data_IF_525317357042
#
_entry.id   IF_525317357042
#
_cell.length_a   1.000
_cell.length_b   1.000
_cell.length_c   1.000
_cell.angle_alpha   90.00
_cell.angle_beta   90.00
_cell.angle_gamma   90.00
#
_symmetry.space_group_name_H-M   'P 1'
#
loop_
_entity.id
_entity.type
_entity.pdbx_description
1 polymer ?
#
# COMPACT_ATOMS: atom_id res chain seq x y z
N UNK A 1 -12.81 4.96 -30.12
CA UNK A 1 -12.17 3.58 -30.65
C UNK A 1 -12.93 2.92 -32.08
N UNK A 2 -14.12 2.70 -31.86
CA UNK A 2 -15.17 1.90 -32.90
C UNK A 2 -15.07 2.34 -33.70
N UNK A 3 -15.15 4.10 -34.27
CA UNK A 3 -14.71 4.81 -35.13
C UNK A 3 -13.25 4.11 -36.12
N UNK A 4 -12.55 3.99 -36.00
CA UNK A 4 -11.31 4.20 -35.96
C UNK A 4 -11.15 2.22 -36.72
N UNK A 5 -11.95 1.01 -35.81
CA UNK A 5 -12.19 0.26 -36.24
C UNK A 5 -12.75 -0.04 -37.39
N UNK A 6 -14.08 0.81 -37.77
CA UNK A 6 -15.02 0.88 -38.46
C UNK A 6 -13.85 1.16 -39.72
N UNK A 7 -12.81 2.21 -40.06
CA UNK A 7 -12.36 2.50 -40.91
C UNK A 7 -11.19 1.73 -41.38
N UNK A 8 -10.64 0.81 -40.31
CA UNK A 8 -9.70 -0.30 -40.64
C UNK A 8 -10.54 -1.25 -41.63
N UNK A 9 -12.04 -1.27 -41.11
CA UNK A 9 -12.66 -2.45 -42.08
C UNK A 9 -12.87 -1.87 -43.57
N UNK A 10 -13.33 -0.97 -43.18
CA UNK A 10 -14.12 -0.26 -44.53
C UNK A 10 -12.71 0.04 -45.78
N UNK A 11 -11.31 0.14 -45.20
CA UNK A 11 -10.43 0.43 -46.02
C UNK A 11 -10.17 -1.40 -46.48
N UNK A 12 -10.08 -2.21 -46.00
CA UNK A 12 -9.89 -3.38 -46.00
C UNK A 12 -10.96 -4.33 -46.80
N UNK A 13 -11.57 -4.20 -46.94
CA UNK A 13 -12.87 -4.01 -48.03
C UNK A 13 -13.21 -3.16 -49.12
N UNK A 14 -12.50 -2.49 -49.24
CA UNK A 14 -12.28 -1.82 -50.72
C UNK A 14 -11.12 -2.55 -51.48
N UNK A 15 -10.93 -1.56 -52.59
CA UNK A 15 -10.27 -2.39 -53.84
C UNK A 15 -8.75 -2.23 -53.00
N UNK A 16 -7.60 -2.92 -53.03
CA UNK A 16 -6.69 -2.68 -52.35
C UNK A 16 -5.49 -2.32 -53.30
N UNK A 17 -4.88 -1.13 -52.97
CA UNK A 17 -4.02 -0.42 -52.92
C UNK A 17 -2.89 -0.11 -52.74
N UNK A 18 -1.79 0.35 -53.54
CA UNK A 18 -0.34 0.54 -52.83
C UNK A 18 -0.29 1.42 -51.25
N UNK A 19 -1.35 1.81 -51.77
CA UNK A 19 -1.31 2.86 -50.09
C UNK A 19 -2.39 2.22 -48.58
N UNK A 20 -3.25 1.10 -49.27
CA UNK A 20 -3.88 0.09 -47.86
C UNK A 20 -3.26 0.06 -47.03
N UNK A 21 -1.86 -0.61 -47.34
CA UNK A 21 -1.27 -1.03 -45.93
C UNK A 21 -0.66 -0.30 -45.23
N UNK A 22 -0.29 1.45 -45.76
CA UNK A 22 0.56 2.18 -45.18
C UNK A 22 -0.86 2.87 -44.19
N UNK A 23 -2.30 2.87 -44.62
CA UNK A 23 -3.37 4.21 -44.04
C UNK A 23 -3.94 2.84 -43.46
N UNK A 24 -3.80 1.60 -43.17
CA UNK A 24 -4.18 0.71 -42.09
C UNK A 24 -3.32 0.39 -40.75
N UNK A 25 -1.99 0.66 -41.08
CA UNK A 25 -0.91 0.31 -39.96
C UNK A 25 -1.08 2.02 -39.62
N UNK A 26 -1.45 2.79 -40.13
CA UNK A 26 -1.53 4.54 -39.76
C UNK A 26 -2.84 4.57 -39.00
N UNK A 27 -4.03 3.77 -39.03
CA UNK A 27 -5.19 3.70 -38.09
C UNK A 27 -4.89 2.48 -36.69
N UNK A 28 -3.81 1.79 -37.15
CA UNK A 28 -3.89 0.88 -36.06
C UNK A 28 -3.11 1.74 -35.16
N UNK A 29 -1.64 2.30 -35.10
CA UNK A 29 -1.26 3.12 -34.52
C UNK A 29 -2.14 4.28 -33.59
N UNK A 30 -3.03 5.40 -34.13
CA UNK A 30 -3.88 5.69 -33.49
C UNK A 30 -4.82 5.00 -32.64
N UNK A 31 -5.17 3.43 -33.71
CA UNK A 31 -6.04 2.74 -32.08
C UNK A 31 -4.99 2.83 -30.92
N UNK A 32 -3.48 1.85 -30.99
CA UNK A 32 -2.35 1.96 -30.01
C UNK A 32 -2.41 3.14 -28.81
N UNK A 33 -2.06 4.56 -29.32
CA UNK A 33 -2.02 5.60 -28.71
C UNK A 33 -3.24 5.87 -28.20
N UNK A 34 -4.25 5.57 -28.51
CA UNK A 34 -5.72 5.98 -27.67
C UNK A 34 -5.56 4.82 -26.93
N UNK A 35 -5.39 3.72 -27.05
CA UNK A 35 -5.58 2.42 -25.67
C UNK A 35 -4.53 3.32 -25.03
N UNK A 36 -3.46 3.23 -24.85
CA UNK A 36 -1.89 4.01 -23.74
C UNK A 36 -2.66 4.61 -23.64
N UNK A 37 -3.70 5.93 -24.24
CA UNK A 37 -3.85 7.49 -23.25
C UNK A 37 -5.20 6.72 -22.29
N UNK A 38 -5.84 6.16 -22.72
CA UNK A 38 -6.58 4.91 -21.68
C UNK A 38 -6.15 4.39 -20.38
N UNK A 39 -5.22 3.62 -20.60
CA UNK A 39 -4.63 2.81 -19.78
C UNK A 39 -4.03 4.20 -18.88
N UNK A 40 -3.27 4.77 -19.27
CA UNK A 40 -2.66 5.91 -18.67
C UNK A 40 -3.60 6.60 -17.43
N UNK A 41 -4.85 7.14 -18.52
CA UNK A 41 -5.75 7.76 -17.54
C UNK A 41 -5.96 7.17 -16.09
N UNK A 42 -6.69 6.00 -16.43
CA UNK A 42 -6.88 5.06 -15.85
C UNK A 42 -6.40 4.45 -14.45
N UNK A 43 -4.69 4.44 -14.84
CA UNK A 43 -4.09 4.24 -13.83
C UNK A 43 -3.45 5.68 -12.86
N UNK A 44 -3.29 6.29 -13.58
CA UNK A 44 -3.24 8.05 -12.47
C UNK A 44 -4.39 7.89 -12.26
N UNK A 45 -5.53 8.17 -12.46
CA UNK A 45 -6.93 8.40 -11.19
C UNK A 45 -6.53 7.34 -10.18
N UNK A 46 -6.26 5.74 -10.40
CA UNK A 46 -6.03 4.51 -9.70
C UNK A 46 -4.76 5.28 -8.75
N UNK A 47 -3.74 5.17 -9.42
CA UNK A 47 -2.49 5.61 -8.31
C UNK A 47 -2.39 6.66 -7.61
N UNK A 48 -2.97 8.22 -7.94
CA UNK A 48 -3.93 9.15 -6.79
C UNK A 48 -4.59 9.04 -5.49
N UNK A 49 -5.46 7.69 -5.69
CA UNK A 49 -6.41 7.41 -4.56
C UNK A 49 -5.60 6.38 -3.69
N UNK A 50 -4.48 5.63 -4.57
CA UNK A 50 -4.15 4.51 -3.43
C UNK A 50 -2.97 5.45 -2.81
N UNK A 51 -1.94 5.98 -3.66
CA UNK A 51 -1.34 6.97 -2.35
C UNK A 51 -1.81 7.65 -1.49
N UNK A 52 -3.28 8.15 -2.05
CA UNK A 52 -3.62 9.11 -0.74
C UNK A 52 -4.33 7.87 0.12
N UNK A 53 -4.92 6.52 0.05
CA UNK A 53 -4.89 6.29 0.91
C UNK A 53 -3.74 5.46 1.64
N UNK A 54 -2.74 4.85 1.53
CA UNK A 54 -1.35 4.63 2.12
C UNK A 54 -1.01 5.98 3.07
N UNK A 55 -0.88 7.37 2.94
CA UNK A 55 -0.70 8.40 3.24
C UNK A 55 -1.83 9.00 4.46
N UNK A 56 -2.94 8.32 4.32
CA UNK A 56 -4.29 8.67 5.28
C UNK A 56 -4.02 7.42 6.32
N UNK A 57 -3.49 6.14 5.85
CA UNK A 57 -3.23 4.93 6.68
C UNK A 57 -1.88 5.28 7.59
N UNK A 58 -0.85 6.01 7.31
CA UNK A 58 0.21 6.30 7.47
C UNK A 58 -0.02 6.93 8.88
N UNK A 59 -0.68 8.40 8.40
CA UNK A 59 -1.11 9.38 9.40
C UNK A 59 -1.98 8.66 10.13
N UNK A 60 -3.18 8.36 10.57
CA UNK A 60 -3.81 7.29 11.52
C UNK A 60 -2.76 6.28 12.49
N UNK A 61 -2.08 5.72 11.69
CA UNK A 61 -0.95 5.19 12.66
C UNK A 61 -0.20 6.07 13.57
N UNK A 62 0.62 7.10 13.13
CA UNK A 62 1.31 7.65 13.57
C UNK A 62 0.18 8.51 14.92
N UNK A 63 -0.73 9.25 14.22
CA UNK A 63 -1.75 10.16 15.33
C UNK A 63 -2.41 8.84 16.47
N UNK A 64 -2.60 8.61 16.21
CA UNK A 64 -2.97 7.03 17.21
C UNK A 64 -2.08 6.74 18.78
N UNK A 65 -0.40 6.74 17.96
CA UNK A 65 0.53 6.72 19.09
C UNK A 65 0.74 8.17 19.59
N UNK A 66 0.80 8.87 18.89
CA UNK A 66 0.95 10.54 19.39
C UNK A 66 0.12 10.97 20.70
N UNK A 67 -1.27 10.17 20.50
CA UNK A 67 -2.72 10.62 21.55
C UNK A 67 -2.44 9.88 22.57
N UNK A 68 -1.34 9.13 23.22
CA UNK A 68 -1.09 8.29 24.03
C UNK A 68 -2.48 7.10 24.82
N UNK A 69 -3.27 6.39 23.08
CA UNK A 69 -3.97 5.46 23.28
C UNK A 69 -2.94 4.37 24.05
N UNK A 70 -3.73 3.87 25.06
CA UNK A 70 -2.64 2.70 25.84
C UNK A 70 -3.45 1.38 25.29
N UNK A 71 -3.76 1.65 24.31
CA UNK A 71 -4.62 0.15 23.45
C UNK A 71 -3.81 -0.08 22.21
N UNK A 72 -3.54 -1.15 21.77
CA UNK A 72 -3.15 -1.32 20.47
C UNK A 72 -4.18 -1.39 19.54
N UNK A 73 -3.49 -0.46 18.25
CA UNK A 73 -3.97 0.04 17.08
C UNK A 73 -4.58 -1.16 16.24
N UNK A 74 -5.95 -1.87 15.98
CA UNK A 74 -6.30 -3.10 15.10
C UNK A 74 -6.47 -2.27 13.73
N UNK A 75 -6.38 -3.74 12.87
CA UNK A 75 -6.56 -3.58 11.38
C UNK A 75 -8.38 -2.92 11.39
N UNK A 76 -9.26 -3.61 12.30
CA UNK A 76 -10.57 -2.75 12.35
C UNK A 76 -10.50 -1.75 12.55
N UNK A 77 -9.82 -0.48 13.48
CA UNK A 77 -9.44 0.32 13.55
C UNK A 77 -9.42 1.78 12.84
N UNK A 78 -8.41 1.20 12.22
CA UNK A 78 -8.06 2.05 10.90
C UNK A 78 -8.79 2.08 10.39
N UNK A 79 -9.08 0.93 9.34
CA UNK A 79 -10.43 0.49 8.73
C UNK A 79 -11.34 1.83 8.95
N UNK A 80 -12.29 1.42 9.93
CA UNK A 80 -12.80 2.45 10.53
C UNK A 80 -13.14 4.04 10.34
N UNK A 81 -11.48 4.28 10.84
CA UNK A 81 -11.15 6.07 11.26
C UNK A 81 -11.26 6.19 9.68
N UNK A 82 -10.34 5.49 8.23
CA UNK A 82 -10.74 5.34 6.89
C UNK A 82 -12.12 5.57 6.27
N UNK A 83 -13.12 5.12 7.33
CA UNK A 83 -14.29 4.51 6.61
C UNK A 83 -14.65 3.80 5.05
N UNK A 84 -13.56 2.23 5.66
CA UNK A 84 -13.30 1.51 4.78
C UNK A 84 -13.63 -0.23 5.40
N UNK A 85 -13.65 -0.89 4.36
CA UNK A 85 -14.11 -2.50 5.32
C UNK A 85 -12.93 -2.83 5.63
N UNK A 86 -12.25 -3.56 6.36
CA UNK A 86 -11.06 -4.10 6.63
C UNK A 86 -10.19 -4.72 5.34
N UNK A 87 -11.17 -5.50 5.00
CA UNK A 87 -10.58 -6.46 3.71
C UNK A 87 -10.36 -5.45 2.51
N UNK A 88 -10.79 -4.36 2.08
CA UNK A 88 -10.56 -3.81 0.82
C UNK A 88 -9.09 -3.22 1.64
N UNK A 89 -9.10 -2.50 2.75
CA UNK A 89 -7.65 -1.47 2.80
C UNK A 89 -6.90 -2.61 3.15
N UNK A 90 -6.79 -3.98 3.04
CA UNK A 90 -5.83 -4.61 3.23
C UNK A 90 -5.25 -5.39 1.93
N UNK A 91 -6.33 -5.65 1.07
CA UNK A 91 -6.14 -5.58 -0.34
C UNK A 91 -5.27 -4.59 -0.84
N UNK A 92 -6.13 -3.39 -0.87
CA UNK A 92 -5.73 -2.22 -1.39
C UNK A 92 -4.03 -2.20 -0.92
N UNK A 93 -3.88 -2.06 0.49
CA UNK A 93 -2.52 -1.85 1.06
C UNK A 93 -1.55 -3.49 0.14
N UNK A 94 -2.11 -4.36 -0.17
CA UNK A 94 -1.13 -5.31 -0.12
C UNK A 94 -1.15 -4.88 -1.97
N UNK A 95 -1.73 -4.38 -2.53
CA UNK A 95 -1.61 -4.25 -3.89
C UNK A 95 -0.54 -3.43 -4.21
N UNK A 96 -0.27 -1.56 -3.11
CA UNK A 96 0.58 -0.87 -3.18
C UNK A 96 2.29 -0.92 -2.74
N UNK A 97 1.78 -2.48 -1.16
CA UNK A 97 3.62 -2.34 -0.87
C UNK A 97 3.58 -3.89 -0.89
N UNK A 98 2.70 -4.69 -1.52
CA UNK A 98 3.24 -6.05 -0.80
C UNK A 98 2.77 -6.62 0.41
N UNK A 99 2.35 -6.06 1.17
CA UNK A 99 2.33 -5.88 2.67
C UNK A 99 0.51 -5.65 2.92
N UNK A 100 0.23 -6.71 3.72
CA UNK A 100 -1.41 -6.05 4.34
C UNK A 100 -1.43 -5.46 5.34
N UNK A 101 -2.65 -4.98 6.02
CA UNK A 101 -2.84 -4.15 6.93
C UNK A 101 -1.96 -4.55 8.70
N UNK A 102 -2.61 -5.42 8.65
CA UNK A 102 -1.73 -6.35 10.16
C UNK A 102 -0.29 -5.99 9.43
N UNK A 103 0.37 -6.52 8.42
CA UNK A 103 1.61 -6.39 8.69
C UNK A 103 2.48 -5.01 8.66
N UNK A 104 1.45 -4.06 8.20
CA UNK A 104 2.09 -2.61 8.34
C UNK A 104 1.77 -2.32 9.34
N UNK A 105 0.84 -2.66 10.60
CA UNK A 105 0.73 -2.61 11.68
C UNK A 105 2.10 -2.65 12.59
N UNK A 106 2.39 -4.02 12.04
CA UNK A 106 3.61 -4.73 12.89
C UNK A 106 4.96 -4.41 12.81
N UNK A 107 5.41 -3.91 11.67
CA UNK A 107 6.28 -3.34 11.26
C UNK A 107 6.64 -1.86 11.64
N UNK A 108 5.52 -1.07 11.51
CA UNK A 108 5.53 0.37 12.95
C UNK A 108 5.57 0.02 13.90
N UNK A 109 5.23 -0.82 14.72
CA UNK A 109 5.49 -1.17 15.90
C UNK A 109 6.59 -1.29 16.30
N UNK A 110 7.34 -2.16 15.82
CA UNK A 110 8.80 -2.75 16.00
C UNK A 110 9.77 -1.43 15.56
N UNK A 111 9.64 -0.78 14.62
CA UNK A 111 10.39 0.36 14.13
C UNK A 111 10.38 1.44 15.17
N UNK A 112 9.05 2.10 16.20
CA UNK A 112 8.77 2.47 17.41
C UNK A 112 9.24 2.16 18.59
N UNK A 113 9.49 0.51 18.77
CA UNK A 113 10.27 0.00 19.87
C UNK A 113 11.19 -0.23 19.98
N UNK A 114 12.42 -0.33 18.60
CA UNK A 114 13.47 0.22 18.40
C UNK A 114 13.90 1.56 18.96
N UNK A 115 13.37 2.31 18.38
CA UNK A 115 13.47 4.04 18.88
C UNK A 115 13.61 3.57 20.54
N UNK A 116 12.85 3.65 20.95
CA UNK A 116 12.27 3.49 22.73
C UNK A 116 13.16 2.55 23.56
N UNK A 117 13.63 1.18 23.09
CA UNK A 117 14.45 0.82 23.05
C UNK A 117 16.13 1.37 23.45
N UNK A 118 16.44 2.10 22.67
CA UNK A 118 17.43 3.10 21.70
C UNK A 118 17.59 4.21 22.93
N UNK A 119 16.40 5.32 22.60
CA UNK A 119 16.30 6.27 23.13
C UNK A 119 15.94 6.81 24.81
N UNK A 120 15.40 5.42 25.07
CA UNK A 120 15.26 5.56 26.70
C UNK A 120 15.28 4.12 27.76
N UNK A 121 15.48 4.86 29.26
CA UNK A 121 15.93 4.26 29.63
C UNK A 121 14.64 2.91 30.00
N UNK A 122 13.52 2.83 29.74
CA UNK A 122 12.44 2.42 30.04
C UNK A 122 12.46 0.57 29.73
N UNK A 123 12.10 -0.03 31.25
CA UNK A 123 12.07 -1.71 30.66
C UNK A 123 11.85 -1.90 29.70
N UNK A 124 11.59 -3.38 29.26
CA UNK A 124 11.34 -3.81 27.96
C UNK A 124 9.35 -4.10 28.34
N UNK A 125 8.70 -4.27 29.57
CA UNK A 125 7.46 -4.35 29.90
C UNK A 125 6.87 -2.88 29.68
N UNK A 126 7.23 -1.63 30.67
CA UNK A 126 7.28 -0.37 30.01
C UNK A 126 7.03 -0.16 28.96
N UNK A 127 8.22 -0.55 27.87
CA UNK A 127 7.87 -0.31 26.16
C UNK A 127 6.88 -1.40 25.52
N UNK A 128 6.21 -2.38 26.14
CA UNK A 128 5.45 -3.21 25.66
C UNK A 128 3.89 -2.64 26.27
N UNK A 129 3.89 -1.88 27.49
CA UNK A 129 2.83 -1.28 27.73
C UNK A 129 2.46 0.26 26.94
N UNK A 130 3.45 0.87 26.66
CA UNK A 130 3.03 1.92 25.71
C UNK A 130 3.05 2.02 24.30
N UNK A 131 3.10 0.57 24.01
CA UNK A 131 2.92 0.80 22.29
C UNK A 131 1.37 -0.51 22.55
N UNK A 132 0.79 -0.23 23.84
CA UNK A 132 -0.53 -0.76 23.80
C UNK A 132 -0.77 -2.58 24.04
N UNK A 133 0.26 -3.14 24.26
CA UNK A 133 0.00 -4.20 24.37
C UNK A 133 -0.25 -4.60 26.02
N UNK A 134 -1.59 -5.48 25.70
CA UNK A 134 -1.80 -5.58 27.25
C UNK A 134 -0.88 -6.65 28.01
N UNK A 135 -0.12 -7.70 27.13
CA UNK A 135 0.34 -8.71 27.97
C UNK A 135 2.21 -8.67 27.36
N UNK A 136 3.37 -8.15 27.59
CA UNK A 136 4.77 -7.67 27.14
C UNK A 136 5.11 -9.34 26.58
N UNK A 137 4.54 -10.06 27.04
CA UNK A 137 5.14 -11.53 26.32
C UNK A 137 5.16 -11.54 24.78
N UNK A 138 3.60 -11.12 24.45
CA UNK A 138 3.44 -11.25 23.24
C UNK A 138 4.25 -9.88 22.36
N UNK A 139 4.26 -8.93 23.24
CA UNK A 139 5.53 -7.99 22.22
C UNK A 139 6.86 -8.40 22.02
N UNK A 140 7.28 -8.82 23.27
CA UNK A 140 8.81 -10.01 22.89
C UNK A 140 8.41 -10.79 21.91
N UNK A 141 7.66 -11.81 21.93
CA UNK A 141 7.96 -12.44 20.70
C UNK A 141 7.68 -12.28 19.23
N UNK A 142 6.87 -10.80 19.06
CA UNK A 142 6.80 -10.04 17.95
C UNK A 142 7.89 -9.36 17.52
N UNK A 143 8.44 -9.01 18.13
CA UNK A 143 9.63 -8.19 18.02
C UNK A 143 11.00 -9.20 18.08
N UNK A 144 10.94 -10.52 18.76
CA UNK A 144 11.92 -11.46 17.79
C UNK A 144 11.72 -12.12 16.85
N UNK A 145 10.23 -12.08 16.27
CA UNK A 145 9.97 -12.78 15.52
C UNK A 145 10.00 -12.14 13.99
N UNK A 146 10.49 -10.58 14.07
CA UNK A 146 10.26 -9.63 13.05
C UNK A 146 11.96 -9.12 13.13
N UNK A 147 12.72 -9.33 14.23
CA UNK A 147 14.14 -8.81 13.99
C UNK A 147 14.80 -9.61 14.57
N UNK A 148 14.46 -10.99 14.79
CA UNK A 148 15.57 -12.54 14.90
C UNK A 148 16.04 -12.07 16.32
N UNK A 149 15.86 -11.11 17.21
CA UNK A 149 16.81 -10.86 18.27
C UNK A 149 15.60 -10.41 19.20
N UNK A 150 15.83 -10.82 20.94
CA UNK A 150 14.95 -10.77 21.94
C UNK A 150 14.78 -8.91 22.41
N UNK A 151 14.14 -7.95 22.89
CA UNK A 151 14.32 -6.77 23.01
C UNK A 151 15.92 -6.16 23.68
N UNK A 152 15.60 -6.66 24.79
CA UNK A 152 16.70 -6.80 25.52
C UNK A 152 18.34 -7.20 24.71
N UNK A 153 18.11 -8.25 23.89
CA UNK A 153 19.45 -8.66 23.15
C UNK A 153 20.00 -7.14 22.13
N UNK A 154 18.55 -6.70 21.71
CA UNK A 154 18.75 -5.82 20.31
C UNK A 154 19.13 -4.20 21.22
N UNK A 155 18.52 -4.31 22.49
CA UNK A 155 19.05 -3.13 23.47
C UNK A 155 20.48 -3.35 23.62
N UNK A 156 21.60 -4.49 24.36
CA UNK A 156 22.42 -4.48 24.53
C UNK A 156 23.75 -4.44 23.36
N UNK A 157 22.77 -4.81 22.14
CA UNK A 157 23.76 -4.53 21.35
C UNK A 157 24.25 -3.34 20.33
N UNK A 158 23.84 -2.16 20.41
CA UNK A 158 23.65 -0.97 20.06
C UNK A 158 23.42 -0.15 21.03
#
# INVERSE_FOLDING_TARGET
>A
IEGVMENMENEYQRNIDEHTQDIIVSQLDVLLNYSERFYTRQFRTRNSVESDVLTRFQSVLHNHFEKDKDKLITAADIASELSMSTHYLSDMLRSLTGLNTQQHIHIYLIERAKNLLLSTNLSVNEIAFSLGFEYPQYFSRLFKSKTGQTPVEFRNMN
#
